data_IF_359401495472
#
_entry.id   IF_359401495472
#
_cell.length_a   1.000
_cell.length_b   1.000
_cell.length_c   1.000
_cell.angle_alpha   90.00
_cell.angle_beta   90.00
_cell.angle_gamma   90.00
#
_symmetry.space_group_name_H-M   'P 1'
#
loop_
_entity.id
_entity.type
_entity.pdbx_description
1 polymer ?
#
# COMPACT_ATOMS: atom_id res chain seq x y z
N UNK A 1 9.42 -21.32 -4.96
CA UNK A 1 9.27 -20.19 -3.82
C UNK A 1 7.48 -20.11 -3.50
N UNK A 2 7.09 -21.15 -2.50
CA UNK A 2 6.04 -21.30 -2.46
C UNK A 2 5.28 -19.93 -0.89
N UNK A 3 4.75 -18.82 -1.52
CA UNK A 3 4.35 -17.81 -0.72
C UNK A 3 3.23 -18.49 -0.04
N UNK A 4 3.41 -18.28 1.52
CA UNK A 4 1.97 -18.81 2.17
C UNK A 4 1.42 -17.84 2.59
N UNK A 5 1.39 -16.30 3.02
CA UNK A 5 0.72 -15.12 3.15
C UNK A 5 1.52 -14.14 2.37
N UNK A 6 0.20 -13.14 2.11
CA UNK A 6 0.54 -11.91 1.92
C UNK A 6 -0.05 -10.95 3.09
N UNK A 7 0.95 -10.36 3.61
CA UNK A 7 0.31 -8.97 4.65
C UNK A 7 0.87 -7.84 3.75
N UNK A 8 -0.37 -6.64 3.40
CA UNK A 8 -0.49 -5.50 2.71
C UNK A 8 -0.16 -4.79 3.27
N UNK A 9 0.86 -3.68 3.86
CA UNK A 9 0.61 -2.30 4.20
C UNK A 9 -0.06 -1.05 3.41
N UNK A 10 -0.02 -1.20 1.92
CA UNK A 10 -0.58 -0.09 1.35
C UNK A 10 -1.44 -0.71 -0.31
N UNK A 11 -2.58 -0.29 -0.13
CA UNK A 11 -3.30 -0.33 -1.03
C UNK A 11 -4.33 1.32 -1.21
N UNK A 12 -4.22 1.50 -2.49
CA UNK A 12 -5.25 2.74 -3.09
C UNK A 12 -6.45 2.80 -2.73
N UNK A 13 -6.77 3.20 -1.36
CA UNK A 13 -8.63 3.32 -1.20
C UNK A 13 -8.78 5.14 -1.12
N UNK A 14 -9.50 5.29 -1.87
CA UNK A 14 -10.08 6.43 -2.00
C UNK A 14 -11.88 6.36 -1.69
N UNK A 15 -12.39 7.02 -0.65
CA UNK A 15 -13.62 7.04 -0.46
C UNK A 15 -14.52 7.56 -0.91
N UNK A 16 -15.24 6.97 -1.74
CA UNK A 16 -16.32 7.70 -1.68
C UNK A 16 -17.37 8.19 -0.34
N UNK A 17 -17.60 9.06 -0.47
CA UNK A 17 -18.48 9.91 0.64
C UNK A 17 -19.04 8.75 1.10
N UNK A 18 -19.16 8.81 2.85
CA UNK A 18 -19.99 7.91 4.04
C UNK A 18 -20.39 7.05 4.69
N UNK A 19 -19.68 6.20 4.51
CA UNK A 19 -19.18 4.90 4.88
C UNK A 19 -18.37 4.99 6.08
N UNK A 20 -18.31 4.99 7.47
CA UNK A 20 -16.79 5.47 8.45
C UNK A 20 -17.57 4.49 9.31
N UNK A 21 -15.84 4.08 10.24
CA UNK A 21 -15.91 3.62 10.94
C UNK A 21 -16.43 1.81 11.44
N UNK A 22 -17.36 1.63 10.78
CA UNK A 22 -17.82 -0.06 11.46
C UNK A 22 -18.40 -1.01 10.52
N UNK A 23 -18.33 -0.72 9.24
CA UNK A 23 -18.05 -1.52 7.84
C UNK A 23 -17.70 -1.20 6.96
N UNK A 24 -16.81 -1.92 6.10
CA UNK A 24 -16.28 -1.63 5.10
C UNK A 24 -14.76 -1.77 4.58
N UNK A 25 -13.94 -2.49 4.15
CA UNK A 25 -12.65 -2.70 4.30
C UNK A 25 -11.55 -3.70 5.25
N UNK A 26 -10.53 -4.99 4.97
CA UNK A 26 -9.72 -5.07 5.88
C UNK A 26 -9.36 -4.31 7.10
N UNK A 27 -9.50 -3.08 7.28
CA UNK A 27 -9.13 -2.07 8.26
C UNK A 27 -9.75 -2.68 9.86
N UNK A 28 -8.68 -2.86 10.40
CA UNK A 28 -8.78 -3.00 12.02
C UNK A 28 -8.02 -2.25 12.45
N UNK A 29 -9.32 -0.80 12.81
CA UNK A 29 -9.15 0.22 13.78
C UNK A 29 -8.66 1.94 12.81
N UNK A 30 -8.66 2.47 13.58
CA UNK A 30 -8.15 3.96 12.88
C UNK A 30 -7.09 4.41 14.26
N UNK A 31 -6.91 5.72 13.50
CA UNK A 31 -5.70 6.65 14.30
C UNK A 31 -6.05 6.77 15.46
N UNK A 32 -7.30 6.93 15.84
CA UNK A 32 -7.78 6.95 17.25
C UNK A 32 -7.93 5.92 17.86
N UNK A 33 -8.20 4.62 17.58
CA UNK A 33 -8.21 3.39 17.41
C UNK A 33 -7.47 2.40 17.15
N UNK A 34 -6.61 2.65 16.96
CA UNK A 34 -5.31 1.56 16.64
C UNK A 34 -5.09 0.31 17.31
N UNK A 35 -5.58 0.18 18.57
CA UNK A 35 -5.39 -1.35 18.98
C UNK A 35 -6.76 -2.19 18.85
N UNK A 36 -6.53 -3.80 18.47
CA UNK A 36 -7.84 -4.68 18.65
C UNK A 36 -7.07 -5.68 18.66
N UNK A 37 -8.07 -6.77 19.35
CA UNK A 37 -7.73 -7.85 20.11
C UNK A 37 -7.50 -8.97 18.68
N UNK A 38 -6.88 -9.98 19.25
CA UNK A 38 -6.61 -11.17 18.18
C UNK A 38 -7.95 -11.67 17.68
N UNK A 39 -9.24 -12.04 18.72
CA UNK A 39 -10.26 -11.93 17.77
C UNK A 39 -10.65 -11.08 17.06
N UNK A 40 -10.90 -9.76 17.48
CA UNK A 40 -11.42 -8.98 16.01
C UNK A 40 -10.30 -8.86 14.74
N UNK A 41 -9.26 -9.33 15.05
CA UNK A 41 -8.44 -9.75 13.81
C UNK A 41 -9.04 -10.76 12.99
N UNK A 42 -9.16 -12.13 13.62
CA UNK A 42 -9.50 -13.15 13.34
C UNK A 42 -10.62 -13.22 12.43
N UNK A 43 -11.71 -12.30 12.92
CA UNK A 43 -13.54 -12.27 12.52
C UNK A 43 -13.22 -11.49 11.30
N UNK A 44 -11.70 -10.62 11.35
CA UNK A 44 -12.18 -9.25 10.32
C UNK A 44 -11.97 -10.08 8.34
N UNK A 45 -13.32 -9.34 7.80
CA UNK A 45 -13.61 -10.27 6.81
C UNK A 45 -13.26 -9.28 5.69
N UNK A 46 -12.88 -9.48 4.81
CA UNK A 46 -12.78 -8.95 3.55
C UNK A 46 -14.10 -8.91 2.64
N UNK A 47 -14.59 -7.82 2.47
CA UNK A 47 -16.21 -7.84 1.89
C UNK A 47 -16.00 -6.50 0.66
N UNK A 48 -16.21 -7.60 -0.50
CA UNK A 48 -16.56 -7.08 -1.73
C UNK A 48 -17.76 -6.87 -2.62
N UNK A 49 -18.96 -6.34 -1.75
CA UNK A 49 -20.01 -6.46 -2.18
C UNK A 49 -20.23 -4.56 -2.31
N UNK A 50 -18.82 -4.18 -2.40
CA UNK A 50 -18.17 -2.73 -1.56
C UNK A 50 -17.38 -2.19 -2.98
N UNK A 51 -18.40 -0.54 -3.32
CA UNK A 51 -17.24 0.20 -4.32
C UNK A 51 -16.00 1.03 -3.96
N UNK A 52 -15.94 0.69 -2.18
CA UNK A 52 -15.27 1.51 -1.67
C UNK A 52 -13.44 1.72 -1.98
N UNK A 53 -13.19 0.35 -2.27
CA UNK A 53 -11.55 0.33 -2.81
C UNK A 53 -11.49 1.62 -4.03
N UNK A 54 -10.66 2.19 -4.44
CA UNK A 54 -10.42 3.00 -5.42
C UNK A 54 -10.42 2.29 -6.62
N UNK A 55 -10.66 1.11 -6.93
CA UNK A 55 -10.73 0.42 -8.19
C UNK A 55 -12.23 0.00 -8.19
N UNK A 56 -13.18 0.33 -7.13
CA UNK A 56 -14.91 0.02 -7.09
C UNK A 56 -15.00 -1.18 -7.58
N UNK A 57 -14.30 -2.03 -7.03
CA UNK A 57 -14.23 -3.85 -6.98
C UNK A 57 -12.44 -4.23 -5.71
N UNK A 58 -12.50 -5.40 -6.04
CA UNK A 58 -11.30 -6.19 -5.77
C UNK A 58 -10.20 -5.39 -6.07
N UNK A 59 -9.30 -4.91 -5.39
CA UNK A 59 -7.90 -4.32 -5.27
C UNK A 59 -6.90 -5.50 -5.94
N UNK A 60 -5.25 -4.88 -6.30
CA UNK A 60 -4.55 -5.83 -6.76
C UNK A 60 -3.86 -7.27 -5.85
N UNK A 61 -4.01 -7.25 -4.69
CA UNK A 61 -3.84 -8.31 -3.27
C UNK A 61 -4.92 -8.82 -3.42
N UNK A 62 -6.19 -8.17 -3.81
CA UNK A 62 -7.06 -9.49 -3.69
C UNK A 62 -6.95 -10.37 -4.87
N UNK A 63 -6.42 -9.92 -6.04
CA UNK A 63 -6.66 -10.30 -7.41
C UNK A 63 -5.29 -10.70 -7.41
N UNK A 64 -5.01 -11.09 -6.44
CA UNK A 64 -3.28 -11.66 -6.94
C UNK A 64 -2.69 -12.60 -5.67
N UNK A 65 -3.53 -12.91 -4.80
CA UNK A 65 -4.18 -13.70 -3.61
C UNK A 65 -5.35 -14.91 -4.22
N UNK A 66 -6.18 -14.29 -4.75
CA UNK A 66 -7.52 -14.68 -5.44
C UNK A 66 -7.80 -14.51 -3.84
N UNK A 67 -8.06 -13.56 -2.79
CA UNK A 67 -8.64 -14.01 -1.71
C UNK A 67 -9.38 -13.10 -1.35
N UNK A 68 -10.77 -12.87 -1.54
CA UNK A 68 -12.21 -12.06 -1.62
C UNK A 68 -11.75 -11.23 -2.70
N UNK A 69 -11.57 -12.33 -4.24
CA UNK A 69 -12.41 -11.63 -5.29
C UNK A 69 -13.90 -11.56 -5.86
N UNK A 70 -14.28 -12.57 -5.22
CA UNK A 70 -15.92 -13.09 -5.06
C UNK A 70 -16.67 -12.03 -4.90
N UNK A 71 -17.54 -11.62 -4.95
CA UNK A 71 -18.44 -10.76 -4.31
C UNK A 71 -19.18 -11.28 -2.95
N UNK A 72 -19.50 -10.25 -1.87
CA UNK A 72 -19.92 -11.36 -0.57
C UNK A 72 -18.93 -10.94 0.31
N UNK A 73 -18.65 -11.63 1.48
CA UNK A 73 -17.34 -11.54 2.66
C UNK A 73 -16.59 -13.17 2.05
N UNK A 74 -15.56 -12.65 2.36
CA UNK A 74 -14.79 -13.76 2.72
C UNK A 74 -13.90 -13.77 3.83
N UNK A 75 -13.29 -14.60 4.56
CA UNK A 75 -12.38 -15.02 5.53
C UNK A 75 -11.06 -15.15 5.04
N UNK A 76 -10.21 -14.23 5.35
CA UNK A 76 -8.60 -14.30 5.27
C UNK A 76 -8.34 -15.71 5.46
N UNK A 77 -8.47 -16.27 6.75
CA UNK A 77 -8.33 -18.20 7.08
C UNK A 77 -8.64 -18.70 5.98
N UNK A 78 -9.71 -18.40 5.30
CA UNK A 78 -10.56 -19.81 4.51
C UNK A 78 -9.68 -19.53 3.01
N UNK A 79 -8.81 -18.34 2.54
CA UNK A 79 -7.97 -18.22 1.46
C UNK A 79 -7.06 -18.68 1.37
N UNK A 80 -6.41 -19.77 0.06
CA UNK A 80 -5.10 -20.57 -0.59
C UNK A 80 -4.26 -19.88 -0.14
N UNK A 81 -3.92 -18.41 -0.13
CA UNK A 81 -3.21 -17.17 0.39
C UNK A 81 -3.77 -16.57 1.04
N UNK A 82 -3.29 -16.87 2.42
CA UNK A 82 -3.67 -15.79 3.45
C UNK A 82 -3.69 -14.09 3.29
N UNK A 83 -4.59 -13.14 3.45
CA UNK A 83 -4.43 -11.53 3.07
C UNK A 83 -5.15 -10.74 4.10
N UNK A 84 -4.26 -10.04 4.88
CA UNK A 84 -4.62 -8.98 5.52
C UNK A 84 -3.80 -7.70 5.32
N UNK A 85 -4.63 -7.02 4.98
CA UNK A 85 -4.59 -5.59 4.49
C UNK A 85 -4.68 -4.21 5.55
N UNK A 86 -3.59 -3.91 5.85
CA UNK A 86 -3.40 -2.63 6.54
C UNK A 86 -3.44 -1.22 6.11
N UNK A 87 -3.93 -1.06 5.17
CA UNK A 87 -3.57 -0.23 3.97
C UNK A 87 -4.56 1.08 4.01
N UNK A 88 -4.11 1.99 4.97
CA UNK A 88 -4.89 2.85 4.98
C UNK A 88 -5.35 4.39 4.07
N UNK A 89 -6.46 4.22 3.07
CA UNK A 89 -7.03 4.76 2.46
C UNK A 89 -5.97 7.02 3.02
N UNK A 90 -5.90 7.03 2.03
CA UNK A 90 -5.64 8.64 2.13
C UNK A 90 -4.14 8.55 3.24
N UNK A 91 -3.44 7.88 3.57
CA UNK A 91 -1.89 7.50 4.34
C UNK A 91 -1.10 8.24 3.64
N UNK A 92 -0.21 8.71 4.05
CA UNK A 92 1.57 9.06 4.16
C UNK A 92 2.47 8.35 4.92
N UNK A 93 3.36 8.34 4.45
CA UNK A 93 4.38 7.63 4.70
C UNK A 93 4.32 7.71 6.30
N UNK A 94 4.43 9.34 6.66
CA UNK A 94 4.63 9.96 8.15
C UNK A 94 4.26 10.94 8.51
N UNK A 95 3.34 11.23 10.07
CA UNK A 95 2.95 12.86 10.20
C UNK A 95 4.28 13.86 10.39
N UNK A 96 5.55 13.17 9.69
CA UNK A 96 6.49 14.58 10.27
C UNK A 96 6.54 15.34 9.07
N UNK A 97 6.29 14.80 7.91
CA UNK A 97 6.17 15.67 6.43
C UNK A 97 4.89 16.22 6.14
N UNK A 98 4.01 15.85 6.31
CA UNK A 98 2.81 16.02 6.01
C UNK A 98 1.44 15.84 7.18
N UNK A 99 0.76 16.88 7.39
CA UNK A 99 -0.56 16.48 8.01
C UNK A 99 -0.80 15.24 7.53
N UNK A 100 -1.98 14.55 8.88
CA UNK A 100 -2.82 13.61 8.39
C UNK A 100 -4.27 14.42 7.52
N UNK A 101 -4.82 13.89 6.08
CA UNK A 101 -5.67 13.91 5.53
C UNK A 101 -7.30 14.09 6.12
N UNK A 102 -7.40 13.06 7.29
CA UNK A 102 -8.24 13.18 7.93
C UNK A 102 -7.92 12.73 9.58
N UNK A 103 -8.32 12.78 10.94
CA UNK A 103 -8.22 12.97 11.97
C UNK A 103 -7.92 11.49 12.62
N UNK A 104 -8.34 10.33 12.01
CA UNK A 104 -8.50 9.24 11.92
C UNK A 104 -7.88 8.56 11.08
N UNK A 105 -7.10 8.82 9.78
CA UNK A 105 -6.12 8.38 8.71
C UNK A 105 -4.74 7.73 9.38
N UNK A 106 -4.39 6.82 9.77
CA UNK A 106 -3.56 5.84 10.00
C UNK A 106 -1.83 5.97 8.88
N UNK A 107 -1.07 6.75 9.12
CA UNK A 107 0.13 6.55 8.23
C UNK A 107 0.53 4.96 8.62
N UNK A 108 1.52 5.66 7.30
CA UNK A 108 2.57 3.92 7.19
C UNK A 108 2.88 3.67 8.64
N UNK A 109 3.56 4.64 8.89
CA UNK A 109 4.78 3.89 10.42
C UNK A 109 3.74 3.52 11.45
N UNK A 110 2.47 4.04 11.88
CA UNK A 110 1.41 3.93 12.26
C UNK A 110 1.28 2.42 11.94
N UNK A 111 0.70 1.89 10.54
CA UNK A 111 0.00 0.82 10.15
C UNK A 111 0.99 -0.38 10.08
N UNK A 112 2.39 0.16 10.18
CA UNK A 112 3.70 -1.42 10.74
C UNK A 112 3.41 -1.08 12.13
N UNK A 113 3.63 -0.27 12.64
CA UNK A 113 3.20 -0.81 14.37
C UNK A 113 2.66 -0.94 14.77
N UNK A 114 1.22 -0.84 14.20
CA UNK A 114 -0.39 -1.69 14.72
C UNK A 114 -0.30 -3.05 13.86
N UNK A 115 0.87 -3.71 13.16
CA UNK A 115 1.07 -4.88 12.46
C UNK A 115 1.89 -5.39 13.70
N UNK A 116 2.95 -5.15 14.10
CA UNK A 116 3.70 -5.25 14.99
C UNK A 116 3.10 -5.73 16.37
N UNK A 117 2.14 -4.88 16.77
CA UNK A 117 1.64 -4.91 17.73
C UNK A 117 0.99 -5.96 18.46
N UNK A 118 -0.40 -5.92 17.33
CA UNK A 118 -1.32 -6.69 17.47
C UNK A 118 -1.81 -7.62 16.90
N UNK A 119 -1.18 -7.40 15.03
CA UNK A 119 -1.36 -8.80 14.42
C UNK A 119 -0.45 -10.02 14.48
N UNK A 120 0.85 -9.45 14.76
CA UNK A 120 1.71 -10.79 14.40
C UNK A 120 1.84 -11.37 15.61
N UNK A 121 1.33 -10.81 16.89
CA UNK A 121 0.91 -12.30 18.06
C UNK A 121 0.19 -12.58 17.90
N UNK A 122 -1.06 -12.06 17.16
CA UNK A 122 -2.28 -12.70 16.88
C UNK A 122 -2.36 -13.87 15.45
N UNK A 123 -1.58 -14.08 14.85
CA UNK A 123 -1.05 -14.53 13.30
C UNK A 123 -0.09 -15.43 13.68
N UNK A 124 0.36 -15.89 15.20
CA UNK A 124 1.75 -16.72 15.11
C UNK A 124 1.48 -17.74 14.82
N UNK A 125 0.57 -18.90 15.42
CA UNK A 125 0.01 -19.74 14.94
C UNK A 125 -0.40 -20.00 13.66
N UNK A 126 -0.76 -19.19 12.94
CA UNK A 126 -1.39 -19.07 11.43
C UNK A 126 -0.41 -18.92 10.30
N UNK A 127 0.73 -18.13 10.76
CA UNK A 127 1.87 -17.71 9.49
C UNK A 127 2.99 -17.63 10.20
N UNK A 128 4.04 -17.78 9.34
CA UNK A 128 5.42 -17.44 9.57
C UNK A 128 6.04 -16.67 9.04
N UNK A 129 6.97 -15.78 9.77
CA UNK A 129 7.19 -14.28 9.04
C UNK A 129 8.08 -14.50 8.03
N UNK A 130 9.07 -15.71 7.75
CA UNK A 130 9.61 -15.61 6.63
C UNK A 130 9.53 -16.87 5.68
N UNK A 131 7.93 -17.19 5.45
CA UNK A 131 7.52 -17.17 4.48
C UNK A 131 6.26 -16.52 4.34
N UNK A 132 5.89 -15.40 5.24
CA UNK A 132 5.29 -13.96 4.23
C UNK A 132 5.85 -13.06 3.63
N UNK A 133 5.27 -12.73 2.32
CA UNK A 133 5.17 -11.51 1.73
C UNK A 133 5.02 -10.52 2.32
N UNK A 134 5.39 -9.21 2.85
CA UNK A 134 4.94 -7.79 3.14
C UNK A 134 5.28 -6.83 1.97
N UNK A 135 4.03 -6.57 1.63
CA UNK A 135 3.98 -5.39 0.44
C UNK A 135 3.75 -4.10 1.12
N UNK A 136 4.17 -3.50 0.25
CA UNK A 136 4.19 -1.76 0.05
C UNK A 136 3.96 -0.73 -0.70
N UNK A 137 3.07 -0.37 -0.76
CA UNK A 137 3.12 0.60 -2.04
C UNK A 137 2.40 2.19 -1.31
N UNK A 138 3.22 3.32 -1.35
CA UNK A 138 2.74 3.83 -0.42
C UNK A 138 3.52 5.59 -1.12
N UNK A 139 3.04 6.60 -1.17
CA UNK A 139 4.01 7.56 -1.78
C UNK A 139 2.96 8.79 -2.47
N UNK A 140 1.74 8.34 -2.74
CA UNK A 140 0.67 8.85 -3.66
C UNK A 140 0.45 9.89 -3.11
N UNK A 141 -0.17 9.89 -1.77
CA UNK A 141 -0.70 10.95 -0.85
C UNK A 141 0.05 12.19 -0.30
N UNK A 142 1.60 11.59 -0.16
CA UNK A 142 2.95 12.27 0.23
C UNK A 142 3.05 13.46 -1.10
N UNK A 143 3.26 12.73 -2.29
CA UNK A 143 4.01 13.50 -3.21
C UNK A 143 2.72 14.29 -3.79
N UNK A 144 1.79 14.07 -3.54
CA UNK A 144 0.39 15.18 -4.08
C UNK A 144 0.30 16.62 -2.72
N UNK A 145 0.29 15.95 -1.46
CA UNK A 145 0.54 16.89 -0.85
C UNK A 145 1.50 17.92 -0.23
N UNK A 146 2.82 17.48 -0.78
CA UNK A 146 4.17 18.42 -0.38
C UNK A 146 4.76 19.17 -2.63
N UNK A 147 3.37 18.66 -2.53
CA UNK A 147 3.96 18.94 -4.15
C UNK A 147 3.89 20.54 -4.46
N UNK A 148 3.96 21.65 -3.69
CA UNK A 148 3.78 22.64 -3.12
C UNK A 148 4.94 23.43 -2.40
N UNK A 149 5.76 22.23 -1.94
CA UNK A 149 6.34 22.53 -0.82
C UNK A 149 7.50 23.06 -0.99
N UNK A 150 8.40 24.56 -0.43
CA UNK A 150 9.38 24.71 -0.57
C UNK A 150 10.85 24.18 -0.34
N UNK A 151 10.66 23.22 0.08
CA UNK A 151 12.39 22.16 1.09
C UNK A 151 12.04 21.42 -0.45
N UNK A 152 13.22 21.11 -1.04
CA UNK A 152 14.00 20.44 -2.23
C UNK A 152 13.45 19.47 -2.15
N UNK A 153 12.70 18.76 -3.18
CA UNK A 153 12.42 17.81 -3.36
C UNK A 153 12.95 16.41 -3.27
N UNK A 154 14.59 16.45 -4.15
CA UNK A 154 15.47 16.06 -3.75
C UNK A 154 15.74 15.25 -1.97
N UNK A 155 15.89 16.46 -1.59
CA UNK A 155 16.00 15.92 -0.08
C UNK A 155 15.00 15.34 0.61
N UNK A 156 13.13 15.97 0.64
CA UNK A 156 11.92 15.67 1.05
C UNK A 156 11.49 14.33 0.77
N UNK A 157 11.85 14.03 -0.59
CA UNK A 157 11.91 12.50 -0.85
C UNK A 157 12.62 11.61 -0.10
N UNK A 158 13.82 12.24 -0.16
CA UNK A 158 15.17 11.15 0.36
C UNK A 158 14.63 11.14 1.63
N UNK A 159 13.93 11.85 2.66
CA UNK A 159 13.90 11.87 4.08
C UNK A 159 12.52 10.89 4.20
N UNK A 160 11.64 11.24 3.20
CA UNK A 160 10.33 10.16 3.67
C UNK A 160 10.41 9.33 2.90
N UNK A 161 11.13 8.69 2.19
CA UNK A 161 11.23 6.93 1.83
C UNK A 161 12.55 6.81 2.57
N UNK A 162 13.23 7.46 3.11
CA UNK A 162 13.91 6.81 4.68
C UNK A 162 13.59 6.32 5.74
N UNK A 163 12.09 7.35 5.76
CA UNK A 163 11.08 6.62 7.05
C UNK A 163 10.25 5.39 6.44
N UNK A 164 10.06 5.24 5.21
CA UNK A 164 9.23 4.06 4.44
C UNK A 164 10.52 2.58 4.60
N UNK A 165 11.82 3.13 4.42
CA UNK A 165 12.79 2.10 4.70
C UNK A 165 13.04 1.36 6.17
N UNK A 166 13.09 2.64 7.13
CA UNK A 166 12.90 2.36 8.52
C UNK A 166 11.82 1.60 9.32
N UNK A 167 10.56 1.49 8.41
CA UNK A 167 9.54 0.50 8.86
C UNK A 167 9.47 -0.44 8.47
N UNK A 168 10.27 -0.21 7.12
CA UNK A 168 10.70 -1.96 6.40
C UNK A 168 11.64 -2.52 7.50
N UNK A 169 12.66 -1.99 7.99
CA UNK A 169 14.02 -2.47 8.73
C UNK A 169 12.97 -2.63 9.94
N UNK A 170 11.58 -2.38 10.60
CA UNK A 170 11.35 -2.74 11.76
C UNK A 170 10.21 -4.52 11.45
N UNK A 171 10.09 -4.35 10.36
CA UNK A 171 9.35 -5.67 10.12
C UNK A 171 10.22 -7.14 9.68
N UNK A 172 11.16 -6.30 8.70
CA UNK A 172 12.47 -7.28 8.77
C UNK A 172 13.18 -7.85 10.28
N UNK A 173 13.27 -6.73 11.20
CA UNK A 173 14.07 -7.71 12.72
C UNK A 173 13.09 -8.31 13.12
N UNK A 174 11.63 -8.07 12.90
CA UNK A 174 10.49 -9.06 13.48
C UNK A 174 10.38 -10.48 12.68
N UNK A 175 11.41 -10.80 11.40
CA UNK A 175 11.18 -12.16 11.25
C UNK A 175 11.26 -11.93 9.84
N UNK A 176 10.45 -11.23 9.12
CA UNK A 176 9.98 -11.37 7.74
C UNK A 176 11.09 -11.05 6.65
N UNK A 177 11.04 -11.69 5.70
CA UNK A 177 12.49 -11.54 4.53
C UNK A 177 11.51 -11.57 3.41
N UNK A 178 10.35 -11.65 3.13
CA UNK A 178 10.10 -11.26 1.73
C UNK A 178 9.28 -10.13 1.50
N UNK A 179 9.76 -9.17 0.71
CA UNK A 179 9.19 -7.62 0.72
C UNK A 179 8.90 -7.37 -0.74
N UNK A 180 8.28 -6.86 -0.78
CA UNK A 180 7.56 -5.87 -2.58
C UNK A 180 7.39 -5.04 -2.06
N UNK A 181 7.95 -4.26 -2.94
CA UNK A 181 7.87 -2.47 -2.85
C UNK A 181 7.04 -2.12 -4.47
N UNK A 182 6.59 -1.30 -4.22
CA UNK A 182 5.33 -0.50 -5.59
C UNK A 182 5.93 0.68 -6.06
N UNK A 183 6.53 1.22 -6.64
CA UNK A 183 6.74 2.53 -7.07
C UNK A 183 5.71 3.20 -7.44
N UNK A 184 5.59 4.86 -7.44
CA UNK A 184 4.19 5.64 -7.74
C UNK A 184 4.29 5.30 -9.46
N UNK A 185 2.83 5.09 -9.58
CA UNK A 185 2.04 5.02 -10.96
C UNK A 185 2.10 6.42 -11.38
N UNK A 186 2.21 6.34 -12.46
CA UNK A 186 2.08 7.53 -13.59
C UNK A 186 1.25 8.85 -13.09
N UNK A 187 1.32 9.55 -11.99
CA UNK A 187 0.31 10.53 -10.96
C UNK A 187 0.56 11.81 -12.16
N UNK A 188 1.40 11.73 -12.78
CA UNK A 188 1.43 13.24 -13.71
C UNK A 188 0.14 12.71 -14.76
N UNK A 189 -0.02 12.08 -15.08
CA UNK A 189 -1.00 10.97 -16.36
C UNK A 189 -2.35 11.05 -15.68
N UNK A 190 -3.08 11.03 -14.28
CA UNK A 190 -4.09 11.45 -13.72
C UNK A 190 -5.24 11.81 -14.30
N UNK A 191 -6.43 11.64 -14.53
CA UNK A 191 -7.49 12.55 -15.42
C UNK A 191 -7.61 13.73 -14.85
N UNK A 192 -6.97 14.01 -13.40
CA UNK A 192 -7.40 15.13 -13.03
C UNK A 192 -6.38 16.04 -12.90
N UNK A 193 -5.09 15.62 -13.17
CA UNK A 193 -3.93 16.00 -13.67
C UNK A 193 -3.72 16.48 -14.98
N UNK A 194 -3.61 16.21 -15.58
CA UNK A 194 -3.99 16.38 -17.36
C UNK A 194 -4.89 17.15 -17.93
N UNK A 195 -5.30 17.66 -17.10
CA UNK A 195 -6.93 19.08 -17.20
C UNK A 195 -6.16 20.34 -16.39
N UNK A 196 -4.67 20.29 -15.22
CA UNK A 196 -4.47 21.69 -15.10
C UNK A 196 -3.41 21.92 -16.03
N UNK A 197 -3.52 23.22 -16.03
CA UNK A 197 -2.33 24.03 -16.74
C UNK A 197 -1.11 24.29 -15.75
N UNK A 198 -0.66 23.65 -14.67
CA UNK A 198 0.79 24.02 -13.95
C UNK A 198 0.29 22.47 -13.50
N UNK A 199 0.28 21.02 -14.20
CA UNK A 199 0.43 19.99 -13.20
C UNK A 199 1.33 19.73 -12.28
N UNK A 200 0.44 18.82 -11.07
CA UNK A 200 1.00 18.67 -10.10
C UNK A 200 0.58 17.42 -9.28
N UNK A 201 1.49 16.42 -8.49
CA UNK A 201 3.09 15.95 -9.38
C UNK A 201 3.33 16.15 -10.78
N UNK A 202 4.07 16.36 -11.28
CA UNK A 202 4.42 16.34 -12.81
C UNK A 202 5.35 15.02 -12.83
N UNK A 203 5.86 14.96 -13.97
CA UNK A 203 6.96 13.89 -14.45
C UNK A 203 7.86 13.70 -13.79
N UNK A 204 8.96 15.26 -13.61
CA UNK A 204 9.57 14.88 -13.04
C UNK A 204 9.85 14.75 -11.37
N UNK A 205 8.70 15.05 -10.58
CA UNK A 205 8.54 14.98 -9.08
C UNK A 205 8.59 13.64 -9.03
N UNK A 206 7.65 12.58 -10.08
CA UNK A 206 7.01 11.56 -9.73
C UNK A 206 8.50 10.80 -10.59
N UNK A 207 9.89 10.77 -11.46
CA UNK A 207 10.60 9.88 -11.33
C UNK A 207 11.69 10.44 -10.69
N UNK A 208 11.80 11.81 -9.86
CA UNK A 208 12.67 11.67 -8.72
C UNK A 208 11.93 10.91 -7.26
N UNK A 209 10.73 11.00 -7.03
CA UNK A 209 10.66 9.83 -6.07
C UNK A 209 11.19 8.49 -6.68
N UNK A 210 10.82 7.93 -7.63
CA UNK A 210 10.68 6.39 -8.46
C UNK A 210 12.37 5.75 -7.85
N UNK A 211 13.14 6.62 -8.52
CA UNK A 211 14.67 6.77 -8.31
C UNK A 211 15.10 6.45 -6.98
N UNK A 212 14.72 7.86 -6.22
CA UNK A 212 15.38 7.14 -4.71
C UNK A 212 14.68 6.02 -4.02
N UNK A 213 13.48 5.67 -4.56
CA UNK A 213 12.30 4.45 -3.98
C UNK A 213 13.58 3.35 -4.18
N UNK A 214 14.16 2.95 -5.70
CA UNK A 214 14.52 2.00 -6.55
C UNK A 214 16.07 1.93 -5.57
N UNK A 215 16.91 3.60 -5.44
CA UNK A 215 18.05 3.56 -4.74
C UNK A 215 18.10 2.35 -3.92
N UNK A 216 17.04 3.69 -2.74
CA UNK A 216 17.03 2.80 -1.58
C UNK A 216 16.38 1.10 -1.00
N UNK A 217 15.34 0.75 -2.36
CA UNK A 217 15.24 -0.71 -2.23
C UNK A 217 16.79 -1.44 -2.41
N UNK A 218 17.50 -0.95 -3.43
CA UNK A 218 19.10 -1.28 -3.56
C UNK A 218 19.31 -1.90 -2.40
N UNK A 219 19.96 -0.54 -1.78
CA UNK A 219 20.57 -0.58 -0.37
C UNK A 219 19.87 -1.57 0.68
N UNK A 220 18.56 -1.30 0.79
CA UNK A 220 17.95 -2.42 1.85
C UNK A 220 18.15 -3.49 1.68
N UNK A 221 18.03 -4.19 0.06
CA UNK A 221 18.51 -5.48 0.11
C UNK A 221 20.18 -5.92 0.53
N UNK A 222 20.96 -4.70 0.24
CA UNK A 222 22.59 -5.08 0.98
C UNK A 222 22.96 -5.35 1.87
N UNK A 223 21.75 -4.34 2.57
CA UNK A 223 22.19 -4.30 4.29
C UNK A 223 21.54 -5.21 4.77
N UNK A 224 20.18 -6.02 4.39
CA UNK A 224 19.66 -7.27 4.43
C UNK A 224 19.81 -8.57 3.46
N UNK A 225 20.86 -9.13 3.54
CA UNK A 225 21.40 -10.21 2.98
C UNK A 225 20.62 -11.38 2.65
N UNK A 226 19.97 -11.55 4.07
CA UNK A 226 19.03 -12.70 4.14
C UNK A 226 17.60 -12.61 3.49
N UNK A 227 17.16 -10.63 2.96
CA UNK A 227 16.21 -11.22 2.49
C UNK A 227 15.87 -11.07 1.07
N UNK A 228 14.79 -11.08 0.81
CA UNK A 228 14.05 -11.18 -1.15
C UNK A 228 13.65 -9.88 -0.73
N UNK A 229 13.98 -8.81 -1.73
CA UNK A 229 13.60 -7.68 -1.85
C UNK A 229 13.27 -7.12 -3.31
N UNK A 230 12.17 -7.44 -3.59
CA UNK A 230 11.35 -6.94 -5.21
C UNK A 230 11.13 -5.93 -5.13
N UNK A 231 11.18 -4.92 -6.35
CA UNK A 231 10.72 -3.75 -6.65
C UNK A 231 9.81 -3.76 -7.59
N UNK A 232 8.66 -3.34 -8.21
CA UNK A 232 7.67 -3.45 -8.80
C UNK A 232 7.60 -2.24 -9.31
N UNK A 233 7.62 -1.69 -10.98
CA UNK A 233 7.82 -0.55 -11.63
C UNK A 233 6.58 -0.45 -12.41
N UNK A 234 5.24 -0.48 -10.88
CA UNK A 234 4.20 0.22 -11.44
C UNK A 234 3.91 1.45 -12.35
N UNK A 235 4.84 2.70 -12.64
CA UNK A 235 4.97 3.29 -12.99
C UNK A 235 5.47 3.00 -15.09
N UNK A 236 6.73 2.32 -15.12
CA UNK A 236 6.69 1.64 -16.52
C UNK A 236 5.48 1.18 -17.02
N UNK A 237 4.51 0.01 -16.03
CA UNK A 237 4.03 -1.14 -16.47
C UNK A 237 2.79 -0.32 -17.13
N UNK A 238 2.43 0.29 -16.08
CA UNK A 238 1.16 1.52 -16.01
C UNK A 238 1.32 2.08 -17.10
N UNK A 239 2.52 3.00 -18.03
CA UNK A 239 2.62 3.83 -18.77
C UNK A 239 2.53 2.48 -20.04
N UNK A 240 2.92 1.55 -20.26
CA UNK A 240 2.87 0.58 -20.95
C UNK A 240 1.39 0.24 -21.39
N UNK A 241 0.39 0.05 -20.33
CA UNK A 241 -1.18 0.14 -20.32
C UNK A 241 -1.79 1.07 -21.44
N UNK A 242 -1.12 2.45 -20.83
CA UNK A 242 -1.71 3.59 -21.29
C UNK A 242 -1.49 3.88 -22.57
N UNK A 243 0.11 3.49 -23.36
CA UNK A 243 0.16 3.65 -24.64
C UNK A 243 -0.63 2.64 -25.44
N UNK A 244 -0.41 1.28 -24.84
CA UNK A 244 -1.60 0.04 -25.50
C UNK A 244 -2.34 -0.36 -24.72
N UNK A 245 -3.57 -0.19 -24.87
CA UNK A 245 -4.51 -0.16 -23.83
C UNK A 245 -5.25 -1.79 -24.33
N UNK A 246 -5.46 -1.71 -25.90
CA UNK A 246 -5.78 -3.12 -26.34
C UNK A 246 -6.00 -4.49 -25.65
N UNK A 247 -4.69 -4.63 -25.73
CA UNK A 247 -4.25 -5.73 -24.75
C UNK A 247 -5.08 -6.32 -23.27
N UNK A 248 -5.50 -5.21 -22.80
CA UNK A 248 -5.90 -4.99 -21.27
C UNK A 248 -6.98 -4.75 -21.32
N UNK A 249 -7.75 -4.09 -22.49
CA UNK A 249 -9.08 -4.20 -22.62
C UNK A 249 -10.05 -5.07 -22.45
N UNK A 250 -10.91 -4.73 -21.41
CA UNK A 250 -12.11 -6.07 -21.24
C UNK A 250 -13.19 -5.18 -21.60
N UNK A 251 -14.42 -5.78 -22.45
CA UNK A 251 -15.28 -4.78 -22.93
C UNK A 251 -15.66 -3.57 -23.38
N UNK A 252 -14.48 -2.90 -23.76
CA UNK A 252 -14.38 -1.80 -23.86
C UNK A 252 -13.93 -0.65 -23.20
N UNK A 253 -13.09 -1.34 -21.27
CA UNK A 253 -13.05 -0.08 -20.66
C UNK A 253 -11.61 -1.10 -20.47
N UNK A 254 -10.41 0.35 -19.93
CA UNK A 254 -9.19 -0.12 -19.66
C UNK A 254 -9.73 -0.19 -18.17
N UNK A 255 -8.91 -1.85 -17.78
CA UNK A 255 -8.91 -1.76 -16.36
C UNK A 255 -7.43 -1.73 -15.91
N UNK A 256 -7.38 -0.77 -15.05
CA UNK A 256 -6.15 0.01 -14.64
C UNK A 256 -6.34 0.12 -13.26
#
# INVERSE_FOLDING_TARGET
MIIKPLLSLVGLTAPTKNLWANTTNVFIGDYQNIGFSSQQLLDNKIVQSQTSTAEGGPNWLEHLTGCGVDTGTTSPLDCNIQLWDFAFAGADIGTKYTPRHKYFTVPLVNQTQQFLTYAQPALSNITTPESTLASFWIGTNDIFDTATSTVPFKTLYTNMIATLFASMQTIHDAGYRNFLIMNLAPLDKTPKNVLKRHPLPNTNMVNQFNSILASQASKFQQQNPDSNVALFDTNTFLNGVLKNPAPYAYGGVLLV
#
